data_IF_492472005968
#
_entry.id   IF_492472005968
#
_cell.length_a   1.000
_cell.length_b   1.000
_cell.length_c   1.000
_cell.angle_alpha   90.00
_cell.angle_beta   90.00
_cell.angle_gamma   90.00
#
_symmetry.space_group_name_H-M   'P 1'
#
loop_
_entity.id
_entity.type
_entity.pdbx_description
1 polymer ?
#
# COMPACT_ATOMS: atom_id res chain seq x y z
N UNK A 1 48.48 -30.89 32.75
CA UNK A 1 46.85 -30.50 33.02
C UNK A 1 46.42 -29.57 32.20
N UNK A 2 47.41 -28.55 31.74
CA UNK A 2 46.76 -27.32 31.07
C UNK A 2 45.95 -27.17 30.07
N UNK A 3 46.35 -28.05 29.25
CA UNK A 3 45.10 -28.59 27.98
C UNK A 3 43.55 -28.87 28.25
N UNK A 4 43.82 -29.87 29.25
CA UNK A 4 41.97 -30.13 29.48
C UNK A 4 40.97 -28.80 29.86
N UNK A 5 41.84 -28.23 30.69
CA UNK A 5 41.39 -26.94 31.24
C UNK A 5 40.49 -25.82 30.00
N UNK A 6 41.72 -25.52 29.52
CA UNK A 6 41.22 -24.78 28.11
C UNK A 6 40.17 -25.34 27.07
N UNK A 7 40.39 -27.02 26.88
CA UNK A 7 39.10 -27.24 26.29
C UNK A 7 37.72 -26.79 26.77
N UNK A 8 37.86 -27.44 28.77
CA UNK A 8 36.46 -26.98 29.36
C UNK A 8 36.19 -25.85 29.19
N UNK A 9 36.96 -24.88 29.29
CA UNK A 9 36.57 -23.42 29.29
C UNK A 9 35.72 -22.78 27.64
N UNK A 10 36.75 -23.42 26.43
CA UNK A 10 36.15 -23.68 25.04
C UNK A 10 34.35 -23.95 25.24
N UNK A 11 34.10 -25.07 25.80
CA UNK A 11 33.22 -25.76 25.75
C UNK A 11 32.00 -24.77 26.45
N UNK A 12 32.11 -24.12 27.37
CA UNK A 12 31.62 -23.66 28.76
C UNK A 12 31.06 -22.51 27.83
N UNK A 13 32.29 -21.41 26.91
CA UNK A 13 31.85 -20.28 25.93
C UNK A 13 30.63 -20.53 24.74
N UNK A 14 30.86 -21.57 24.35
CA UNK A 14 29.74 -22.16 22.96
C UNK A 14 28.61 -22.73 23.65
N UNK A 15 28.52 -23.20 24.82
CA UNK A 15 27.50 -23.32 25.52
C UNK A 15 26.73 -22.16 25.72
N UNK A 16 27.44 -21.26 26.27
CA UNK A 16 26.85 -19.83 26.76
C UNK A 16 26.06 -19.27 25.33
N UNK A 17 27.16 -19.14 24.76
CA UNK A 17 26.77 -18.50 22.93
C UNK A 17 25.18 -19.12 22.35
N UNK A 18 25.50 -20.90 22.68
CA UNK A 18 24.36 -21.17 22.13
C UNK A 18 22.91 -20.75 22.80
N UNK A 19 23.21 -21.03 24.37
CA UNK A 19 21.99 -20.49 25.30
C UNK A 19 21.56 -19.25 24.81
N UNK A 20 22.60 -18.44 24.71
CA UNK A 20 22.11 -17.15 24.76
C UNK A 20 21.34 -16.61 23.15
N UNK A 21 21.99 -17.48 22.02
CA UNK A 21 21.32 -17.50 20.82
C UNK A 21 19.70 -18.21 20.89
N UNK A 22 19.86 -19.40 21.73
CA UNK A 22 18.75 -19.66 22.11
C UNK A 22 17.83 -18.77 22.62
N UNK A 23 17.67 -17.72 23.32
CA UNK A 23 17.37 -17.32 24.32
C UNK A 23 16.81 -15.69 23.29
N UNK A 24 17.79 -15.19 22.61
CA UNK A 24 17.30 -14.46 21.14
C UNK A 24 16.62 -15.11 20.69
N UNK A 25 16.94 -16.15 20.39
CA UNK A 25 15.52 -16.71 19.09
C UNK A 25 14.07 -16.88 19.84
N UNK A 26 14.44 -17.61 21.41
CA UNK A 26 12.96 -17.55 21.63
C UNK A 26 12.23 -16.55 22.89
N UNK A 27 13.05 -15.59 22.43
CA UNK A 27 12.35 -13.97 23.06
C UNK A 27 12.79 -12.88 22.03
N UNK A 28 12.99 -13.10 20.33
CA UNK A 28 11.81 -12.61 19.54
C UNK A 28 10.97 -13.31 19.58
N UNK A 29 9.91 -12.60 20.39
CA UNK A 29 8.47 -12.62 20.50
C UNK A 29 8.34 -12.77 19.47
N UNK A 30 7.81 -13.55 19.15
CA UNK A 30 6.92 -14.13 17.54
C UNK A 30 6.11 -12.34 17.71
N UNK A 31 6.35 -11.88 16.83
CA UNK A 31 5.69 -10.22 16.67
C UNK A 31 4.16 -10.85 16.41
N UNK A 32 3.33 -11.48 17.09
CA UNK A 32 1.87 -11.72 16.61
C UNK A 32 1.67 -10.00 15.89
N UNK A 33 2.19 -10.56 14.40
CA UNK A 33 1.91 -9.87 13.68
C UNK A 33 0.30 -9.84 13.52
N UNK A 34 -0.20 -8.54 14.36
CA UNK A 34 -1.69 -8.46 14.73
C UNK A 34 -2.52 -8.68 12.83
N UNK A 35 -3.20 -9.87 12.92
CA UNK A 35 -3.21 -10.93 12.00
C UNK A 35 -4.32 -9.83 10.76
N UNK A 36 -4.21 -9.22 9.87
CA UNK A 36 -5.34 -8.28 9.38
C UNK A 36 -6.59 -9.84 8.79
N UNK A 37 -7.46 -9.53 9.76
CA UNK A 37 -8.60 -10.70 10.34
C UNK A 37 -9.93 -9.86 10.04
N UNK A 38 -11.16 -10.66 10.03
CA UNK A 38 -12.01 -9.59 10.01
C UNK A 38 -12.78 -9.16 8.32
N UNK A 39 -13.41 -8.21 8.51
CA UNK A 39 -14.16 -7.70 7.15
C UNK A 39 -13.20 -6.24 7.07
N UNK A 40 -13.65 -4.97 6.28
CA UNK A 40 -12.53 -4.02 5.68
C UNK A 40 -12.32 -3.09 6.63
N UNK A 41 -13.81 -2.94 7.54
CA UNK A 41 -13.44 -1.70 9.07
C UNK A 41 -12.74 -2.72 9.89
N UNK A 42 -12.73 -3.60 9.99
CA UNK A 42 -11.47 -3.63 11.70
C UNK A 42 -10.46 -4.27 10.83
N UNK A 43 -10.20 -3.99 9.40
CA UNK A 43 -8.82 -4.19 8.96
C UNK A 43 -8.38 -3.11 8.75
N UNK A 44 -8.71 -1.74 8.79
CA UNK A 44 -9.19 -0.14 8.67
C UNK A 44 -8.20 0.15 10.37
N UNK A 45 -9.00 -0.43 10.91
CA UNK A 45 -8.60 -0.28 13.00
C UNK A 45 -7.15 -0.71 12.76
N UNK A 46 -6.33 -1.58 12.44
CA UNK A 46 -5.39 -2.27 12.21
C UNK A 46 -4.40 -1.65 11.32
N UNK A 47 -4.70 -1.17 10.34
CA UNK A 47 -3.90 -0.22 9.29
C UNK A 47 -3.47 1.33 10.17
N UNK A 48 -4.85 1.79 10.37
CA UNK A 48 -4.49 2.83 11.45
C UNK A 48 -3.32 3.14 12.47
N UNK A 49 -3.41 1.81 13.40
CA UNK A 49 -2.96 1.52 14.12
C UNK A 49 -1.48 1.19 14.25
N UNK A 50 -0.73 0.64 13.10
CA UNK A 50 -0.04 0.27 12.38
C UNK A 50 1.01 1.85 12.04
N UNK A 51 0.56 2.78 11.63
CA UNK A 51 0.48 4.39 11.27
C UNK A 51 0.85 5.17 12.08
N UNK A 52 0.32 4.63 13.61
CA UNK A 52 0.17 5.41 15.10
C UNK A 52 1.50 4.55 15.55
N UNK A 53 1.44 3.52 15.92
CA UNK A 53 2.94 3.18 16.12
C UNK A 53 4.00 2.92 15.14
N UNK A 54 3.67 3.54 13.99
CA UNK A 54 5.18 3.88 13.21
C UNK A 54 5.89 2.88 12.63
N UNK A 55 4.85 1.37 12.52
CA UNK A 55 5.18 0.40 11.80
C UNK A 55 5.53 0.60 10.24
N UNK A 56 6.70 -0.14 9.70
CA UNK A 56 7.27 1.18 8.22
C UNK A 56 6.55 -0.14 7.21
N UNK A 57 5.31 -0.23 6.62
CA UNK A 57 4.65 -0.64 5.71
C UNK A 57 4.26 -0.38 4.14
N UNK A 58 4.08 -1.02 2.78
CA UNK A 58 3.88 -0.22 2.15
C UNK A 58 2.24 -1.36 1.78
N UNK A 59 1.17 0.03 1.27
CA UNK A 59 -0.21 -0.73 1.08
C UNK A 59 -0.60 -0.38 -0.47
N UNK A 60 -0.98 -1.09 -1.12
CA UNK A 60 -1.38 -1.08 -2.87
C UNK A 60 -2.77 -1.17 -2.74
N UNK A 61 -3.21 -0.98 -3.82
CA UNK A 61 -4.86 -1.01 -4.14
C UNK A 61 -5.19 -1.73 -5.42
N UNK A 62 -4.79 -2.86 -5.74
CA UNK A 62 -5.18 -3.37 -7.16
C UNK A 62 -6.77 -3.56 -7.38
N UNK A 63 -7.08 -2.69 -8.07
CA UNK A 63 -9.00 -3.21 -8.37
C UNK A 63 -9.22 -3.72 -9.93
N UNK A 64 -10.22 -3.07 -10.53
CA UNK A 64 -10.96 -3.82 -11.34
C UNK A 64 -9.82 -3.27 -12.53
N UNK A 65 -9.59 -1.66 -12.34
CA UNK A 65 -8.97 -0.91 -13.36
C UNK A 65 -7.50 -1.47 -13.70
N UNK A 66 -6.88 -2.26 -12.59
CA UNK A 66 -5.32 -3.39 -13.01
C UNK A 66 -5.61 -4.47 -13.03
N UNK A 67 -6.80 -4.74 -12.94
CA UNK A 67 -6.94 -6.58 -13.17
C UNK A 67 -7.33 -6.27 -15.22
N UNK A 68 -8.08 -5.11 -15.42
CA UNK A 68 -7.94 -5.03 -16.87
C UNK A 68 -6.96 -4.47 -17.58
N UNK A 69 -5.72 -4.08 -16.99
CA UNK A 69 -4.93 -3.68 -18.07
C UNK A 69 -3.96 -5.07 -17.98
N UNK A 70 -3.63 -6.04 -16.60
CA UNK A 70 -3.16 -7.26 -16.33
C UNK A 70 -3.63 -8.17 -17.34
N UNK A 71 -4.72 -8.28 -17.80
CA UNK A 71 -5.26 -9.38 -18.69
C UNK A 71 -4.64 -8.51 -20.27
N UNK A 72 -3.86 -7.18 -20.44
CA UNK A 72 -3.58 -7.02 -21.56
C UNK A 72 -4.75 -5.82 -22.35
N UNK A 73 -5.67 -5.56 -21.84
CA UNK A 73 -7.11 -5.32 -22.78
C UNK A 73 -7.42 -3.62 -22.00
N UNK A 74 -6.88 -2.92 -23.42
CA UNK A 74 -6.99 -1.06 -23.49
C UNK A 74 -8.87 -1.17 -22.44
N UNK A 75 -8.48 0.05 -21.38
CA UNK A 75 -9.32 1.01 -21.14
C UNK A 75 -9.19 2.39 -20.54
N UNK A 76 -10.04 2.67 -20.52
CA UNK A 76 -9.89 4.51 -20.28
C UNK A 76 -10.96 4.72 -19.20
N UNK A 77 -10.06 5.11 -18.01
CA UNK A 77 -10.90 5.28 -16.67
C UNK A 77 -11.69 6.37 -16.65
N UNK A 78 -12.60 6.85 -15.37
CA UNK A 78 -13.27 7.68 -15.16
C UNK A 78 -12.58 9.14 -15.00
N UNK A 79 -11.11 9.20 -14.77
CA UNK A 79 -10.08 10.51 -14.93
C UNK A 79 -9.35 10.51 -15.85
N UNK A 80 -10.41 9.77 -17.42
CA UNK A 80 -9.67 10.17 -18.82
C UNK A 80 -7.94 9.57 -19.09
N UNK A 81 -7.67 8.80 -18.13
CA UNK A 81 -6.43 8.50 -18.40
C UNK A 81 -6.37 6.77 -19.35
N UNK A 82 -6.00 6.39 -20.25
CA UNK A 82 -6.05 5.31 -21.09
C UNK A 82 -4.63 4.67 -21.43
N UNK A 83 -5.13 3.31 -20.90
CA UNK A 83 -4.04 2.35 -21.09
C UNK A 83 -4.25 1.45 -22.54
N UNK A 84 -2.99 1.37 -23.27
CA UNK A 84 -3.65 0.82 -24.84
C UNK A 84 -2.87 -0.98 -24.26
N UNK A 85 -3.50 -1.88 -25.07
CA UNK A 85 -3.01 -2.96 -25.06
C UNK A 85 -1.62 -2.95 -25.84
N UNK A 86 -0.94 -3.86 -24.91
CA UNK A 86 0.39 -3.66 -25.35
C UNK A 86 1.73 -3.05 -24.48
N UNK A 87 0.63 -1.67 -24.45
CA UNK A 87 1.82 -0.91 -23.11
C UNK A 87 2.74 -1.24 -22.18
N UNK A 88 3.88 -1.07 -21.60
CA UNK A 88 4.96 -1.54 -20.66
C UNK A 88 4.00 -1.70 -19.19
N UNK A 89 2.89 -0.41 -19.21
CA UNK A 89 2.41 -0.49 -17.83
C UNK A 89 2.11 -2.05 -16.99
N UNK A 90 1.33 -2.73 -18.53
CA UNK A 90 1.17 -4.29 -17.64
C UNK A 90 2.00 -4.90 -16.75
N UNK A 91 3.11 -5.34 -18.00
CA UNK A 91 4.53 -5.78 -17.16
C UNK A 91 5.21 -5.37 -15.84
N UNK A 92 5.19 -4.08 -15.91
CA UNK A 92 5.59 -3.07 -14.89
C UNK A 92 4.90 -3.31 -13.37
N UNK A 93 3.64 -3.50 -13.82
CA UNK A 93 2.33 -4.05 -12.65
C UNK A 93 2.43 -5.22 -11.91
N UNK A 94 2.71 -5.97 -13.04
CA UNK A 94 2.93 -7.60 -12.98
C UNK A 94 4.49 -7.85 -11.71
N UNK A 95 5.28 -7.30 -12.24
CA UNK A 95 6.52 -7.33 -11.85
C UNK A 95 6.40 -7.08 -10.73
N UNK A 96 6.08 -5.52 -10.05
CA UNK A 96 5.92 -5.17 -8.97
C UNK A 96 5.10 -5.50 -7.51
N UNK A 97 3.47 -6.03 -8.23
CA UNK A 97 2.77 -6.81 -7.41
C UNK A 97 3.39 -8.28 -6.94
N UNK A 98 4.24 -8.90 -7.91
CA UNK A 98 5.01 -10.18 -7.12
C UNK A 98 5.96 -10.05 -6.79
N UNK A 99 6.64 -9.15 -6.33
CA UNK A 99 7.82 -8.86 -5.41
C UNK A 99 7.65 -9.32 -3.98
N UNK A 100 8.60 -9.82 -3.52
CA UNK A 100 8.45 -10.95 -1.98
C UNK A 100 8.48 -9.74 -1.18
N UNK A 101 7.76 -8.87 -0.84
CA UNK A 101 8.15 -7.84 0.09
C UNK A 101 7.24 -8.31 1.70
N UNK A 102 7.85 -8.61 2.82
CA UNK A 102 6.93 -9.17 4.01
C UNK A 102 5.95 -7.97 4.28
N UNK A 103 6.63 -6.49 4.01
CA UNK A 103 5.72 -5.21 5.03
C UNK A 103 5.02 -4.90 3.64
N UNK A 104 4.87 -5.45 2.24
CA UNK A 104 4.05 -5.13 1.23
C UNK A 104 2.67 -5.60 1.56
N UNK A 105 1.42 -4.73 1.59
CA UNK A 105 0.35 -5.42 1.92
C UNK A 105 -0.68 -4.98 0.65
N UNK A 106 -1.60 -6.14 0.28
CA UNK A 106 -1.92 -5.97 -1.44
C UNK A 106 -3.75 -5.95 -0.98
N UNK A 107 -4.67 -5.17 -1.13
CA UNK A 107 -6.08 -4.75 -1.51
C UNK A 107 -6.75 -5.17 -2.22
N UNK A 108 -7.14 -6.11 -2.52
CA UNK A 108 -8.31 -6.75 -3.86
C UNK A 108 -9.38 -6.66 -3.43
N UNK A 109 -10.43 -6.54 -4.37
CA UNK A 109 -12.06 -6.78 -3.97
C UNK A 109 -12.61 -7.45 -3.48
N UNK A 110 -13.52 -7.82 -2.41
CA UNK A 110 -13.81 -9.08 -1.72
C UNK A 110 -15.03 -9.80 -2.68
N UNK A 111 -15.58 -10.89 -2.36
CA UNK A 111 -16.63 -11.41 -3.26
C UNK A 111 -18.01 -10.82 -3.61
N UNK A 112 -18.33 -9.55 -2.40
CA UNK A 112 -19.87 -9.01 -2.69
C UNK A 112 -19.25 -7.41 -3.33
N UNK A 113 -18.09 -7.77 -4.46
CA UNK A 113 -17.98 -6.64 -5.23
C UNK A 113 -18.18 -7.20 -6.46
N UNK A 114 -18.66 -5.89 -7.53
CA UNK A 114 -18.20 -6.62 -9.34
C UNK A 114 -17.11 -7.03 -9.84
N UNK A 115 -18.04 -8.42 -10.10
CA UNK A 115 -16.28 -9.21 -10.18
C UNK A 115 -15.57 -9.58 -9.26
N UNK A 116 -15.85 -9.88 -7.91
CA UNK A 116 -15.31 -9.32 -7.04
C UNK A 116 -14.22 -10.96 -7.02
N UNK A 117 -14.71 -11.83 -7.29
CA UNK A 117 -14.69 -13.70 -6.86
C UNK A 117 -13.62 -13.77 -8.18
N UNK A 118 -14.08 -13.31 -9.24
CA UNK A 118 -12.94 -13.62 -10.14
C UNK A 118 -11.63 -12.52 -10.82
N UNK A 119 -11.84 -11.86 -9.96
CA UNK A 119 -10.59 -10.66 -9.88
C UNK A 119 -9.77 -11.46 -8.73
N UNK A 120 -10.23 -11.75 -8.10
CA UNK A 120 -9.84 -12.58 -6.29
C UNK A 120 -8.64 -13.65 -7.22
N UNK A 121 -9.22 -14.24 -7.85
CA UNK A 121 -8.85 -15.56 -8.58
C UNK A 121 -7.78 -15.31 -9.28
N UNK A 122 -8.05 -14.15 -10.14
CA UNK A 122 -7.16 -14.04 -10.69
C UNK A 122 -5.49 -13.49 -9.65
N UNK A 123 -5.91 -12.45 -8.80
CA UNK A 123 -4.52 -12.15 -7.63
C UNK A 123 -3.95 -13.08 -6.88
N UNK A 124 -4.95 -14.21 -6.89
CA UNK A 124 -4.53 -15.47 -5.82
C UNK A 124 -3.66 -16.53 -6.77
N UNK A 125 -3.73 -16.64 -8.36
CA UNK A 125 -3.30 -17.58 -9.20
C UNK A 125 -2.28 -17.19 -9.84
N UNK A 126 -2.04 -15.96 -10.46
CA UNK A 126 -1.14 -15.02 -11.56
C UNK A 126 -0.37 -14.15 -10.54
N UNK A 127 -0.88 -13.20 -9.75
CA UNK A 127 -0.18 -12.78 -8.41
C UNK A 127 0.52 -13.71 -7.38
N UNK A 128 0.16 -14.58 -6.90
CA UNK A 128 0.41 -15.54 -5.65
C UNK A 128 0.40 -14.46 -4.47
N UNK A 129 -0.33 -13.85 -4.28
CA UNK A 129 -0.72 -12.69 -3.04
C UNK A 129 -1.17 -13.65 -1.55
N UNK A 130 0.17 -13.41 -0.83
CA UNK A 130 0.26 -14.16 0.27
C UNK A 130 -1.43 -13.49 1.38
N UNK A 131 -1.88 -14.87 1.76
CA UNK A 131 -2.79 -14.98 3.14
C UNK A 131 -2.88 -13.65 3.86
N UNK A 132 -1.45 -13.46 4.23
CA UNK A 132 -0.84 -12.65 5.11
C UNK A 132 -0.77 -11.05 4.75
N UNK A 133 -0.93 -10.88 3.59
CA UNK A 133 -0.76 -9.53 2.82
C UNK A 133 -2.07 -9.37 2.48
N UNK A 134 -2.90 -9.87 2.45
CA UNK A 134 -4.03 -9.63 1.58
C UNK A 134 -4.58 -8.35 2.91
N UNK A 135 -5.48 -7.80 2.16
CA UNK A 135 -6.61 -6.75 2.57
C UNK A 135 -7.34 -6.31 1.62
N UNK A 136 -8.09 -5.78 2.00
CA UNK A 136 -9.36 -5.12 0.90
C UNK A 136 -8.81 -3.77 -0.06
N UNK A 137 -9.31 -4.05 -1.32
CA UNK A 137 -9.15 -2.51 -2.22
C UNK A 137 -10.03 -1.87 -1.67
N UNK A 138 -11.13 -1.42 -0.86
CA UNK A 138 -11.80 -0.75 -0.63
C UNK A 138 -11.35 0.02 0.64
N UNK A 139 -10.38 -0.07 1.57
CA UNK A 139 -9.79 -0.11 2.81
C UNK A 139 -10.26 1.51 3.16
N UNK A 140 -9.58 2.08 2.67
CA UNK A 140 -9.93 4.26 2.25
C UNK A 140 -11.06 4.44 2.09
N UNK A 141 -12.14 3.90 1.67
CA UNK A 141 -13.09 4.56 0.88
C UNK A 141 -14.36 3.89 1.37
N UNK A 142 -15.42 4.11 0.60
CA UNK A 142 -16.99 3.67 1.41
C UNK A 142 -17.14 3.61 2.67
N UNK A 143 -17.62 2.83 3.62
CA UNK A 143 -17.67 2.81 5.05
C UNK A 143 -16.72 3.13 5.99
N UNK A 144 -15.52 2.90 5.28
CA UNK A 144 -13.82 3.26 6.22
C UNK A 144 -13.88 4.66 5.88
N UNK A 145 -14.42 5.61 4.76
CA UNK A 145 -13.69 6.85 4.10
C UNK A 145 -14.45 7.68 5.11
N UNK A 146 -15.08 8.06 6.06
CA UNK A 146 -15.15 9.42 7.06
C UNK A 146 -14.08 9.30 8.01
N UNK A 147 -13.77 7.93 8.79
CA UNK A 147 -12.25 7.43 9.41
C UNK A 147 -11.21 7.49 9.32
N UNK A 148 -11.36 6.97 7.96
CA UNK A 148 -9.94 7.29 7.33
C UNK A 148 -9.35 8.86 7.07
N UNK A 149 -10.45 10.05 6.93
CA UNK A 149 -10.41 11.39 6.72
C UNK A 149 -10.16 11.82 7.81
N UNK A 150 -10.96 11.59 8.82
CA UNK A 150 -10.91 11.63 10.38
C UNK A 150 -9.12 11.88 11.09
N UNK A 151 -8.84 10.45 10.63
CA UNK A 151 -7.62 10.02 11.08
C UNK A 151 -6.32 11.07 10.37
N UNK A 152 -6.35 11.14 8.83
CA UNK A 152 -5.60 11.78 8.09
C UNK A 152 -5.79 13.28 8.75
N UNK A 153 -6.73 14.11 8.80
CA UNK A 153 -6.86 15.76 9.89
C UNK A 153 -6.24 15.68 10.74
N UNK A 154 -6.48 14.61 11.60
CA UNK A 154 -5.94 14.48 12.68
C UNK A 154 -4.30 14.44 13.11
N UNK A 155 -3.51 13.61 11.97
CA UNK A 155 -2.39 13.15 12.02
C UNK A 155 -1.06 14.25 12.20
N UNK A 156 -0.23 14.08 13.08
CA UNK A 156 0.35 14.88 13.80
C UNK A 156 1.99 14.78 13.31
N UNK A 157 1.78 13.68 12.60
CA UNK A 157 3.61 13.74 11.51
C UNK A 157 3.68 14.38 10.05
N UNK A 158 4.05 14.65 9.46
CA UNK A 158 4.19 14.95 8.51
C UNK A 158 3.99 14.07 6.63
N UNK A 159 3.03 14.41 6.41
CA UNK A 159 2.58 13.76 5.35
C UNK A 159 2.66 14.38 4.25
N UNK A 160 3.14 13.54 2.79
CA UNK A 160 3.66 13.81 2.30
C UNK A 160 3.11 13.22 0.72
N UNK A 161 2.68 13.99 -0.11
CA UNK A 161 1.90 13.71 -1.32
C UNK A 161 2.21 13.47 -2.84
N UNK A 162 1.71 12.19 -3.43
CA UNK A 162 2.54 11.92 -4.51
C UNK A 162 0.95 11.66 -5.37
N UNK A 163 0.56 12.23 -6.52
CA UNK A 163 0.00 12.64 -7.27
C UNK A 163 -0.67 14.32 -8.13
N UNK A 164 -1.97 14.18 -8.50
CA UNK A 164 -2.43 15.33 -9.43
C UNK A 164 -2.36 16.13 -8.96
N UNK A 165 -3.16 16.46 -7.41
CA UNK A 165 -3.85 17.65 -6.77
C UNK A 165 -2.67 18.19 -6.33
N UNK A 166 -2.47 19.77 -6.80
CA UNK A 166 -2.42 20.80 -5.89
C UNK A 166 -3.14 21.86 -5.48
N UNK A 167 -4.72 21.81 -4.98
CA UNK A 167 -5.05 22.42 -3.95
C UNK A 167 -4.29 22.35 -2.52
N UNK A 168 -4.66 23.74 -1.94
CA UNK A 168 -4.22 23.70 -0.65
C UNK A 168 -5.56 23.54 -0.32
N UNK A 169 -5.37 23.01 1.44
CA UNK A 169 -6.38 22.19 2.38
C UNK A 169 -5.61 22.69 3.36
N UNK A 170 -6.80 23.46 4.53
CA UNK A 170 -6.54 23.73 5.78
C UNK A 170 -6.81 22.61 6.55
N UNK A 171 -7.74 21.84 5.95
CA UNK A 171 -7.82 20.84 6.87
C UNK A 171 -6.67 19.28 6.79
N UNK A 172 -6.58 19.24 5.38
CA UNK A 172 -5.19 18.39 5.40
C UNK A 172 -4.26 18.77 4.90
N UNK A 173 -3.06 18.75 5.96
CA UNK A 173 -1.21 19.46 5.56
C UNK A 173 -0.91 18.49 5.16
N UNK A 174 -0.54 18.87 3.89
CA UNK A 174 0.47 18.41 3.31
C UNK A 174 1.99 18.88 3.39
N UNK A 175 3.16 18.39 3.99
CA UNK A 175 4.24 19.15 4.03
C UNK A 175 5.07 19.70 2.42
N UNK A 176 4.59 18.23 1.63
CA UNK A 176 5.67 18.94 0.33
C UNK A 176 4.36 17.42 -1.29
N UNK A 177 4.93 17.74 -1.89
CA UNK A 177 4.24 17.04 -3.01
C UNK A 177 4.80 16.83 -4.25
N UNK A 178 4.94 15.73 -4.48
CA UNK A 178 5.38 15.24 -6.08
C UNK A 178 4.51 14.60 -6.90
N UNK A 179 4.14 16.07 -7.87
CA UNK A 179 3.10 16.37 -8.71
C UNK A 179 3.66 15.74 -9.93
N UNK A 180 2.52 15.11 -10.39
CA UNK A 180 2.42 14.11 -11.53
C UNK A 180 1.37 14.58 -12.44
N UNK A 181 1.81 14.55 -13.80
CA UNK A 181 0.19 14.39 -14.81
C UNK A 181 -0.82 13.59 -14.63
N UNK A 182 -1.88 13.88 -14.16
CA UNK A 182 -3.24 13.12 -14.17
C UNK A 182 -3.18 12.07 -15.33
N UNK A 183 -2.79 12.03 -16.44
CA UNK A 183 -2.77 11.39 -17.47
C UNK A 183 -1.18 10.40 -17.96
N UNK A 184 -0.65 10.82 -16.54
CA UNK A 184 0.83 9.78 -16.72
C UNK A 184 1.03 8.53 -17.35
N UNK A 185 -0.74 7.50 -17.06
CA UNK A 185 -0.43 6.70 -17.55
C UNK A 185 -0.50 6.78 -19.05
N UNK A 186 -0.92 7.42 -20.00
CA UNK A 186 -1.01 7.40 -21.23
C UNK A 186 0.46 7.96 -22.18
N UNK A 187 1.25 8.24 -20.92
CA UNK A 187 3.14 8.11 -21.81
C UNK A 187 3.90 7.72 -20.75
N UNK A 188 3.37 6.38 -19.98
CA UNK A 188 4.31 5.70 -19.23
C UNK A 188 5.48 4.86 -20.18
N UNK A 189 5.11 4.32 -21.25
CA UNK A 189 5.72 3.80 -22.25
C UNK A 189 7.37 4.88 -22.18
N UNK A 190 7.29 6.22 -22.68
CA UNK A 190 8.16 7.09 -22.83
C UNK A 190 8.65 7.49 -21.53
N UNK A 191 7.78 7.96 -20.74
CA UNK A 191 8.08 8.74 -19.33
C UNK A 191 8.39 7.62 -18.07
N UNK A 192 7.85 6.52 -17.53
CA UNK A 192 8.23 5.88 -16.59
C UNK A 192 9.92 5.91 -16.24
N UNK A 193 10.80 5.81 -16.75
CA UNK A 193 12.03 6.48 -16.24
C UNK A 193 12.48 7.47 -15.84
N UNK A 194 12.14 8.52 -16.41
CA UNK A 194 12.48 9.39 -16.13
C UNK A 194 11.98 10.49 -14.56
N UNK A 195 10.36 9.94 -14.88
CA UNK A 195 9.75 10.38 -13.81
C UNK A 195 9.85 9.43 -12.28
N UNK A 196 10.35 8.07 -12.60
CA UNK A 196 10.83 7.42 -11.85
C UNK A 196 11.76 7.62 -10.78
N UNK A 197 12.92 7.82 -11.58
CA UNK A 197 14.30 8.70 -11.20
C UNK A 197 13.93 9.85 -10.38
N UNK A 198 13.11 11.04 -10.72
CA UNK A 198 12.73 11.99 -10.50
C UNK A 198 11.86 11.75 -9.03
N UNK A 199 11.13 10.74 -8.51
CA UNK A 199 10.60 10.40 -7.98
C UNK A 199 11.46 9.80 -6.69
N UNK A 200 12.09 8.65 -6.69
CA UNK A 200 13.38 8.40 -5.94
C UNK A 200 14.30 9.44 -5.28
N UNK A 201 14.58 10.00 -6.51
CA UNK A 201 15.79 11.26 -5.90
C UNK A 201 14.92 11.97 -4.60
N UNK A 202 13.88 12.35 -4.76
CA UNK A 202 12.40 13.11 -4.01
C UNK A 202 12.30 12.50 -3.00
N UNK A 203 11.92 10.95 -2.81
CA UNK A 203 12.04 9.79 -1.40
C UNK A 203 13.22 10.29 -0.78
N UNK A 204 14.87 10.00 -1.52
CA UNK A 204 15.91 9.92 -1.01
C UNK A 204 16.40 10.08 0.56
N UNK A 205 15.50 11.81 0.88
CA UNK A 205 15.40 12.50 2.08
C UNK A 205 14.64 12.38 3.08
N UNK A 206 13.83 11.53 2.46
CA UNK A 206 12.55 11.36 3.40
C UNK A 206 12.69 10.31 4.15
N UNK A 207 12.49 10.43 5.67
CA UNK A 207 12.28 8.87 6.62
C UNK A 207 11.64 9.22 7.48
N UNK A 208 10.92 8.45 7.86
CA UNK A 208 9.85 7.84 8.97
C UNK A 208 9.01 8.64 8.35
N UNK A 209 8.23 9.10 7.57
CA UNK A 209 7.27 9.78 7.19
C UNK A 209 6.17 8.79 6.53
N UNK A 210 5.08 9.36 6.16
CA UNK A 210 3.93 9.38 5.60
C UNK A 210 3.54 9.91 4.41
N UNK A 211 3.59 8.29 3.58
CA UNK A 211 4.01 8.73 1.99
C UNK A 211 2.60 8.74 0.99
N UNK A 212 1.17 9.39 0.76
CA UNK A 212 0.25 9.44 0.11
C UNK A 212 0.68 9.16 -1.11
N UNK A 213 -0.62 7.96 -2.24
CA UNK A 213 -0.41 7.88 -3.55
C UNK A 213 -1.58 8.34 -4.01
N UNK A 214 -1.84 8.80 -4.87
CA UNK A 214 -3.15 8.92 -5.81
C UNK A 214 -2.47 9.19 -7.51
N UNK A 215 -1.74 7.94 -8.19
CA UNK A 215 -1.50 7.91 -9.08
C UNK A 215 -1.83 6.58 -9.90
N UNK A 216 -3.15 6.23 -9.88
CA UNK A 216 -3.73 5.51 -10.57
C UNK A 216 -3.08 3.84 -10.56
N UNK A 217 -2.93 3.47 -11.50
CA UNK A 217 -2.07 1.85 -11.47
C UNK A 217 -0.39 2.20 -11.44
N UNK A 218 -0.27 3.22 -11.51
CA UNK A 218 1.42 3.75 -11.59
C UNK A 218 2.04 3.75 -10.00
N UNK A 219 0.61 3.75 -8.76
CA UNK A 219 1.05 3.61 -7.48
C UNK A 219 1.39 2.24 -7.38
N UNK A 220 1.07 1.19 -7.81
CA UNK A 220 1.72 -0.11 -7.74
C UNK A 220 2.94 -0.79 -7.93
N UNK A 221 3.20 0.30 -8.48
CA UNK A 221 4.60 -0.04 -9.27
C UNK A 221 5.49 0.98 -8.25
N UNK A 222 5.06 1.82 -7.47
CA UNK A 222 6.11 2.72 -7.31
C UNK A 222 6.29 2.39 -5.83
N UNK A 223 5.24 2.46 -5.08
CA UNK A 223 5.12 1.85 -3.56
C UNK A 223 5.94 0.46 -3.77
N UNK A 224 6.13 -0.27 -4.33
CA UNK A 224 6.72 -1.53 -4.05
C UNK A 224 7.94 -1.41 -4.05
N UNK A 225 8.81 -0.40 -5.10
CA UNK A 225 9.91 -0.24 -5.63
C UNK A 225 10.48 0.66 -4.22
N UNK A 226 9.65 1.93 -3.92
CA UNK A 226 9.89 2.77 -2.86
C UNK A 226 10.14 1.93 -1.70
N UNK A 227 9.42 0.87 -1.34
CA UNK A 227 9.29 0.54 0.05
C UNK A 227 10.69 -0.37 -0.17
N UNK A 228 10.91 -1.15 -1.21
CA UNK A 228 12.43 -1.80 -1.41
C UNK A 228 13.33 -0.98 -1.04
N UNK A 229 13.66 0.56 -1.90
CA UNK A 229 14.66 1.13 -1.97
C UNK A 229 14.90 2.12 -0.71
N UNK A 230 13.87 2.41 0.17
CA UNK A 230 13.62 3.79 1.28
C UNK A 230 12.42 3.12 2.19
N UNK A 231 12.92 1.43 2.78
CA UNK A 231 11.75 0.93 4.00
C UNK A 231 11.58 1.69 5.18
N UNK A 232 11.77 2.46 5.49
CA UNK A 232 11.93 3.45 6.95
C UNK A 232 10.32 4.21 6.82
N UNK A 233 9.85 4.41 5.64
CA UNK A 233 8.78 4.94 5.56
C UNK A 233 6.93 4.34 5.22
N UNK A 234 5.86 4.73 5.77
CA UNK A 234 4.61 4.34 5.48
C UNK A 234 4.52 4.49 3.81
N UNK A 235 4.00 4.08 2.76
CA UNK A 235 3.55 4.09 1.54
C UNK A 235 1.89 3.37 1.66
N UNK A 236 1.24 4.74 1.09
CA UNK A 236 -0.22 4.04 1.28
C UNK A 236 -0.73 4.24 -0.13
N UNK A 237 -1.51 3.74 -0.80
CA UNK A 237 -2.22 3.90 -2.22
C UNK A 237 -3.41 4.67 -1.22
N UNK A 238 -3.50 5.52 -1.40
CA UNK A 238 -5.17 6.33 -1.11
C UNK A 238 -5.89 6.77 -2.38
N UNK A 239 -5.71 6.62 -3.61
CA UNK A 239 -6.31 6.82 -4.70
C UNK A 239 -7.12 8.26 -4.77
N UNK A 240 -8.56 8.12 -4.85
CA UNK A 240 -9.39 9.11 -4.92
C UNK A 240 -9.85 9.62 -3.87
N UNK A 241 -9.54 9.08 -2.49
CA UNK A 241 -10.10 9.58 -0.73
C UNK A 241 -9.56 10.70 -0.76
N UNK A 242 -8.53 11.50 -1.31
CA UNK A 242 -8.23 13.01 -0.91
C UNK A 242 -8.82 13.89 -1.66
N UNK A 243 -9.39 13.26 -2.78
CA UNK A 243 -9.70 14.57 -3.98
C UNK A 243 -10.52 15.62 -3.40
N UNK A 244 -11.69 15.85 -2.76
CA UNK A 244 -12.08 16.75 -2.09
C UNK A 244 -10.87 18.13 -1.67
N UNK A 245 -10.00 17.26 -1.41
CA UNK A 245 -9.30 18.10 -0.72
C UNK A 245 -7.73 18.72 -1.10
N UNK A 246 -7.46 17.67 -2.22
CA UNK A 246 -6.41 18.29 -2.61
C UNK A 246 -6.44 18.27 -3.76
N UNK A 247 -7.70 17.94 -4.78
CA UNK A 247 -7.64 18.19 -6.57
C UNK A 247 -8.60 19.95 -6.65
N UNK A 248 -8.43 20.60 -7.72
CA UNK A 248 -9.21 21.83 -7.87
C UNK A 248 -10.27 21.44 -8.24
N UNK A 249 -10.54 20.60 -9.03
CA UNK A 249 -11.45 19.71 -10.09
C UNK A 249 -11.41 18.24 -9.96
N UNK A 250 -12.25 18.35 -8.75
CA UNK A 250 -12.14 16.80 -8.12
C UNK A 250 -13.47 15.71 -8.92
N UNK A 251 -13.01 14.48 -9.02
CA UNK A 251 -14.00 13.91 -9.77
C UNK A 251 -14.75 12.87 -8.39
N UNK A 252 -15.39 13.66 -7.09
CA UNK A 252 -15.96 12.95 -6.23
C UNK A 252 -17.19 11.53 -6.94
N UNK A 253 -16.52 11.30 -5.71
CA UNK A 253 -17.33 9.89 -5.46
C UNK A 253 -18.33 9.68 -4.31
N UNK A 254 -19.69 8.88 -5.04
CA UNK A 254 -21.17 8.94 -3.70
C UNK A 254 -20.81 8.93 -2.53
N UNK A 255 -19.69 7.83 -1.80
CA UNK A 255 -19.00 8.15 -0.80
C UNK A 255 -18.67 9.13 0.02
N UNK A 256 -17.73 10.33 -0.74
CA UNK A 256 -17.53 11.21 -0.06
C UNK A 256 -18.58 12.67 -0.16
N UNK A 257 -19.46 12.97 -0.92
CA UNK A 257 -20.79 13.86 -0.30
C UNK A 257 -21.58 13.27 0.18
N UNK A 258 -22.03 12.00 -0.18
CA UNK A 258 -23.49 11.44 0.00
C UNK A 258 -23.26 10.07 1.53
N UNK A 259 -23.36 10.93 2.63
CA UNK A 259 -24.00 9.47 3.41
C UNK A 259 -25.25 8.27 3.99
N UNK A 260 -25.64 8.93 2.61
CA UNK A 260 -26.56 7.74 2.19
C UNK A 260 -26.66 7.03 1.38
N UNK A 261 -25.61 7.60 0.78
CA UNK A 261 -25.04 6.68 -0.97
C UNK A 261 -25.08 4.93 -0.48
N UNK A 262 -25.25 4.07 -1.12
CA UNK A 262 -24.91 2.47 -1.07
C UNK A 262 -23.30 2.14 -0.51
N UNK A 263 -22.42 2.87 -1.26
CA UNK A 263 -21.27 3.22 -1.27
C UNK A 263 -20.61 3.37 0.14
N UNK A 264 -21.18 3.96 0.92
CA UNK A 264 -21.09 4.85 2.02
C UNK A 264 -21.26 3.61 2.78
N UNK A 265 -22.14 3.24 3.22
CA UNK A 265 -22.59 1.71 3.90
C UNK A 265 -22.04 0.65 3.71
N UNK A 266 -21.38 0.46 2.69
CA UNK A 266 -20.71 -0.54 1.87
C UNK A 266 -19.59 -1.02 2.71
N UNK A 267 -19.58 -2.31 3.55
CA UNK A 267 -18.86 -2.97 4.04
C UNK A 267 -17.93 -4.04 3.28
N UNK A 268 -16.61 -4.57 3.05
CA UNK A 268 -16.13 -5.84 2.07
C UNK A 268 -16.18 -6.64 3.23
N UNK A 269 -16.41 -7.72 3.09
CA UNK A 269 -15.80 -9.01 3.55
C UNK A 269 -15.82 -10.20 3.16
N UNK A 270 -14.25 -10.71 3.16
CA UNK A 270 -13.65 -11.92 2.62
C UNK A 270 -14.58 -13.36 2.47
N UNK A 271 -15.00 -13.40 3.92
CA UNK A 271 -16.22 -14.70 4.38
C UNK A 271 -17.65 -14.45 3.80
N UNK A 272 -17.60 -13.40 3.36
CA UNK A 272 -19.70 -12.95 3.08
C UNK A 272 -19.80 -12.94 1.42
N UNK A 273 -20.58 -13.88 0.99
CA UNK A 273 -21.25 -14.01 -0.16
C UNK A 273 -22.83 -13.94 -0.43
#
# INVERSE_FOLDING_TARGET
MRNKKIKYLYLIIILIILITLLYIFNNIESFDEENLKGNSKEHLEIILKWIDDDKKFGLVRPNDGEYTIMNDSTITNIDNWTYNKGDRIKDDLINSLKKDLPNLYIGIPCNCCIQGKEIQEFYKDKIQIPESRKTYGNIFVNANYKKFIDFIKNYKKDIYYVGPGKKYSEEIKIKDRFIIDKKLVNNWNVQHEIITNKLVNWISNKKDSLILFSAGPITKIWIPLLLEKYPNNIYLDVGSSLDVYLNEEPNLRSYQVDDKSDDYNKICDFNNS
#
